data_IF_542942025727
#
_entry.id   IF_542942025727
#
_cell.length_a   1.000
_cell.length_b   1.000
_cell.length_c   1.000
_cell.angle_alpha   90.00
_cell.angle_beta   90.00
_cell.angle_gamma   90.00
#
_symmetry.space_group_name_H-M   'P 1'
#
loop_
_entity.id
_entity.type
_entity.pdbx_description
1 polymer ?
#
# COMPACT_ATOMS: atom_id res chain seq x y z
N UNK A 1 -17.19 -12.97 -0.56
CA UNK A 1 -15.61 -11.88 -0.75
C UNK A 1 -15.11 -12.59 0.82
N UNK A 2 -14.27 -13.20 0.85
CA UNK A 2 -13.76 -13.61 2.49
C UNK A 2 -13.52 -12.41 3.23
N UNK A 3 -13.77 -12.34 4.50
CA UNK A 3 -13.78 -10.96 4.70
C UNK A 3 -11.99 -11.42 5.96
N UNK A 4 -12.27 -12.60 6.06
CA UNK A 4 -11.14 -13.40 6.88
C UNK A 4 -9.45 -12.97 6.24
N UNK A 5 -9.41 -13.12 5.02
CA UNK A 5 -8.08 -12.61 4.02
C UNK A 5 -7.62 -11.80 3.87
N UNK A 6 -8.65 -10.41 3.95
CA UNK A 6 -8.41 -9.03 3.85
C UNK A 6 -7.86 -8.30 5.28
N UNK A 7 -8.18 -8.96 6.47
CA UNK A 7 -7.94 -8.80 7.86
C UNK A 7 -6.49 -8.66 8.25
N UNK A 8 -5.63 -9.95 7.63
CA UNK A 8 -3.99 -9.91 7.70
C UNK A 8 -3.62 -9.05 7.26
N UNK A 9 -3.78 -8.31 6.14
CA UNK A 9 -2.60 -7.39 5.22
C UNK A 9 -3.12 -6.26 5.24
N UNK A 10 -3.93 -6.06 5.82
CA UNK A 10 -4.58 -4.29 5.99
C UNK A 10 -4.03 -3.77 7.73
N UNK A 11 -3.42 -4.46 8.05
CA UNK A 11 -3.37 -3.95 9.72
C UNK A 11 -2.59 -2.67 9.66
N UNK A 12 -2.17 -1.10 10.54
CA UNK A 12 -1.42 -0.39 10.50
C UNK A 12 -1.65 0.53 11.56
N UNK A 13 -0.46 0.43 12.88
CA UNK A 13 -0.30 1.35 14.38
C UNK A 13 -0.92 2.50 13.89
N UNK A 14 -1.66 2.94 14.57
CA UNK A 14 -2.43 4.14 14.64
C UNK A 14 -2.55 4.98 16.06
N UNK A 15 -2.35 5.96 15.84
CA UNK A 15 -2.68 6.69 17.08
C UNK A 15 -4.10 7.09 17.45
N UNK A 16 -4.53 7.28 18.70
CA UNK A 16 -5.94 7.02 19.28
C UNK A 16 -6.06 7.89 20.51
N UNK A 17 -6.81 8.96 20.05
CA UNK A 17 -7.39 10.00 21.50
C UNK A 17 -7.02 11.34 20.76
N UNK A 18 -7.43 12.33 21.61
CA UNK A 18 -7.36 13.67 21.45
C UNK A 18 -5.95 14.67 21.28
N UNK A 19 -5.60 15.27 20.31
CA UNK A 19 -4.56 15.56 19.80
C UNK A 19 -4.17 16.68 20.62
N UNK A 20 -3.20 16.39 21.57
CA UNK A 20 -2.66 17.88 22.46
C UNK A 20 -2.87 17.67 23.54
N UNK A 21 -3.44 16.21 24.34
CA UNK A 21 -3.39 15.85 25.90
C UNK A 21 -2.43 14.78 25.93
N UNK A 22 -1.95 14.64 26.96
CA UNK A 22 -0.79 13.15 26.88
C UNK A 22 -1.35 12.00 27.32
N UNK A 23 -2.76 11.81 26.75
CA UNK A 23 -3.40 10.40 26.82
C UNK A 23 -4.00 9.45 25.66
N UNK A 24 -2.34 10.35 24.71
CA UNK A 24 -2.44 9.57 23.55
C UNK A 24 -2.25 7.65 23.65
N UNK A 25 -3.08 7.06 22.70
CA UNK A 25 -2.68 5.48 22.81
C UNK A 25 -2.15 4.88 21.66
N UNK A 26 -1.77 3.79 21.28
CA UNK A 26 -1.34 3.32 20.20
C UNK A 26 -2.06 2.14 19.79
N UNK A 27 -3.17 1.91 19.18
CA UNK A 27 -4.15 0.86 18.49
C UNK A 27 -4.30 0.55 17.15
N UNK A 28 -4.04 -0.53 17.03
CA UNK A 28 -3.83 -1.32 15.66
C UNK A 28 -5.70 -0.88 14.80
N UNK A 29 -5.20 -0.60 13.58
CA UNK A 29 -6.32 0.02 12.90
C UNK A 29 -6.34 -0.49 11.33
N UNK A 30 -7.36 -1.30 10.77
CA UNK A 30 -7.84 -1.47 9.62
C UNK A 30 -7.60 -0.47 8.23
N UNK A 31 -6.88 -0.69 7.39
CA UNK A 31 -6.61 -0.20 6.20
C UNK A 31 -7.86 -0.64 5.05
N UNK A 32 -9.07 -0.45 4.86
CA UNK A 32 -9.20 -0.86 3.80
C UNK A 32 -9.00 -0.59 2.05
N UNK A 33 -9.17 -1.23 1.71
CA UNK A 33 -8.28 -2.03 0.42
C UNK A 33 -9.36 -1.15 -0.70
N UNK A 34 -10.63 -2.39 -0.43
CA UNK A 34 -11.65 -2.18 -1.26
C UNK A 34 -13.25 -1.16 -1.47
N UNK A 35 -14.03 -0.49 -1.95
CA UNK A 35 -15.01 0.14 -1.62
C UNK A 35 -15.07 1.56 -1.39
N UNK A 36 -15.95 2.37 -0.64
CA UNK A 36 -16.21 3.67 -0.54
C UNK A 36 -15.47 4.65 0.00
N UNK A 37 -14.84 3.33 0.92
CA UNK A 37 -14.00 4.14 2.05
C UNK A 37 -12.61 3.43 1.57
N UNK A 38 -12.24 2.81 0.30
CA UNK A 38 -10.51 2.86 -0.11
C UNK A 38 -9.76 3.73 0.50
N UNK A 39 -9.03 3.11 1.15
CA UNK A 39 -7.57 3.59 1.59
C UNK A 39 -7.35 4.30 2.97
N UNK A 40 -8.89 4.47 3.31
CA UNK A 40 -8.76 5.27 4.78
C UNK A 40 -8.41 4.07 6.04
N UNK A 41 -8.45 4.21 7.34
CA UNK A 41 -7.83 4.13 8.12
C UNK A 41 -9.19 3.64 9.32
N UNK A 42 -9.46 2.43 9.66
CA UNK A 42 -11.09 1.92 10.17
C UNK A 42 -10.75 1.48 11.65
N UNK A 43 -11.84 1.72 12.34
CA UNK A 43 -11.84 0.83 13.97
C UNK A 43 -12.00 -0.28 13.73
N UNK A 44 -13.25 -0.25 12.72
CA UNK A 44 -13.71 -1.95 12.84
C UNK A 44 -13.73 -2.19 11.09
N UNK A 45 -13.25 -3.51 10.55
CA UNK A 45 -13.69 -4.21 9.28
C UNK A 45 -14.90 -3.57 8.54
N UNK A 46 -15.88 -4.41 9.11
CA UNK A 46 -17.10 -3.67 8.66
C UNK A 46 -17.68 -2.35 8.34
N UNK A 47 -16.66 -1.17 9.13
CA UNK A 47 -16.62 -0.08 8.52
C UNK A 47 -16.17 0.26 7.14
N UNK A 48 -14.93 -0.19 6.72
CA UNK A 48 -14.69 -0.24 5.05
C UNK A 48 -16.12 -0.32 3.82
N UNK A 49 -16.87 -0.96 4.20
CA UNK A 49 -18.17 -1.00 3.03
C UNK A 49 -19.24 0.08 3.22
N UNK A 50 -19.26 0.50 4.83
CA UNK A 50 -20.16 1.84 5.47
C UNK A 50 -20.22 2.96 4.09
N UNK A 51 -21.22 3.69 4.21
CA UNK A 51 -21.53 4.99 2.99
C UNK A 51 -20.41 6.02 3.88
N UNK A 52 -20.21 7.19 3.16
CA UNK A 52 -19.90 8.29 3.12
C UNK A 52 -20.50 9.72 4.12
N UNK A 53 -20.19 10.13 4.79
CA UNK A 53 -21.03 11.33 5.16
C UNK A 53 -20.82 12.07 4.36
N UNK A 54 -21.52 12.87 3.45
CA UNK A 54 -21.13 13.75 2.32
C UNK A 54 -20.80 15.05 3.31
N UNK A 55 -22.08 15.42 3.78
CA UNK A 55 -22.23 16.67 4.53
C UNK A 55 -20.75 16.97 5.46
N UNK A 56 -20.22 16.08 6.12
CA UNK A 56 -19.06 15.89 6.84
C UNK A 56 -17.85 16.09 6.29
N UNK A 57 -17.97 15.59 5.15
CA UNK A 57 -16.60 15.70 3.69
C UNK A 57 -16.54 17.29 3.64
N UNK A 58 -17.70 17.62 3.01
CA UNK A 58 -18.12 19.26 2.57
C UNK A 58 -17.38 19.97 3.69
N UNK A 59 -17.78 20.02 4.91
CA UNK A 59 -17.33 20.87 6.23
C UNK A 59 -16.20 20.68 5.96
N UNK A 60 -15.55 19.41 6.60
CA UNK A 60 -13.84 19.59 6.73
C UNK A 60 -12.90 19.77 5.06
N UNK A 61 -13.52 20.16 4.06
CA UNK A 61 -13.32 20.35 2.94
C UNK A 61 -12.69 22.21 3.09
N UNK A 62 -13.91 22.90 3.70
CA UNK A 62 -14.06 24.17 4.16
C UNK A 62 -13.01 24.53 5.35
N UNK A 63 -13.21 23.70 6.29
CA UNK A 63 -12.42 24.23 7.47
C UNK A 63 -10.70 23.85 7.20
N UNK A 64 -10.61 22.73 6.32
CA UNK A 64 -9.30 23.21 5.63
C UNK A 64 -8.73 23.75 4.74
N UNK A 65 -9.40 24.47 4.44
CA UNK A 65 -9.09 25.77 3.24
C UNK A 65 -8.82 26.77 4.15
N UNK A 66 -9.78 26.65 5.03
CA UNK A 66 -9.09 27.93 5.91
C UNK A 66 -8.06 27.55 7.04
N UNK A 67 -8.07 26.47 7.62
CA UNK A 67 -6.61 26.12 8.66
C UNK A 67 -5.72 25.38 8.42
N UNK A 68 -5.36 24.62 6.77
CA UNK A 68 -4.52 24.29 6.84
C UNK A 68 -3.26 24.71 6.90
N UNK A 69 -2.58 25.74 7.16
CA UNK A 69 -1.33 25.95 7.59
C UNK A 69 -1.11 25.83 9.40
N UNK A 70 -2.00 26.08 10.25
CA UNK A 70 -1.90 26.21 11.27
C UNK A 70 -2.06 24.45 11.57
N UNK A 71 -3.27 23.66 11.02
CA UNK A 71 -3.22 22.28 11.31
C UNK A 71 -1.47 21.44 10.78
N UNK A 72 -0.48 22.27 9.97
CA UNK A 72 0.11 21.87 9.37
C UNK A 72 1.57 21.76 10.82
N UNK A 73 1.57 23.40 11.31
CA UNK A 73 2.09 23.80 11.91
C UNK A 73 1.99 22.43 13.66
N UNK A 74 0.80 22.45 14.00
CA UNK A 74 0.65 21.41 15.30
C UNK A 74 0.79 20.14 14.84
N UNK A 75 0.50 19.54 13.54
CA UNK A 75 1.36 18.24 13.22
C UNK A 75 2.44 18.40 13.04
N UNK A 76 3.65 19.07 12.86
CA UNK A 76 4.65 19.17 12.86
C UNK A 76 4.71 19.31 14.76
N UNK A 77 4.85 19.80 15.37
CA UNK A 77 4.74 19.79 16.80
C UNK A 77 4.47 18.26 17.17
N UNK A 78 3.25 17.87 17.06
CA UNK A 78 2.69 16.45 17.49
C UNK A 78 3.73 15.37 17.30
N UNK A 79 3.68 15.26 15.80
CA UNK A 79 4.68 14.25 15.43
C UNK A 79 6.29 14.18 15.95
N UNK A 80 6.53 15.23 16.48
CA UNK A 80 7.98 15.61 17.54
C UNK A 80 8.08 14.89 18.36
N UNK A 81 6.97 15.72 19.37
CA UNK A 81 7.21 15.82 20.88
C UNK A 81 6.14 14.51 22.00
N UNK A 82 5.09 13.34 21.21
CA UNK A 82 4.18 13.01 21.60
C UNK A 82 5.06 11.59 21.56
N UNK A 83 5.45 11.09 22.54
CA UNK A 83 5.72 10.02 22.72
C UNK A 83 4.89 8.71 21.82
N UNK A 84 4.27 8.88 22.08
CA UNK A 84 3.14 7.42 21.11
C UNK A 84 3.16 7.54 19.70
N UNK A 85 3.36 8.98 19.09
CA UNK A 85 3.74 9.63 17.22
C UNK A 85 4.89 9.05 17.37
N UNK A 86 5.83 8.60 18.15
CA UNK A 86 7.08 8.09 18.33
C UNK A 86 7.15 6.70 18.20
N UNK A 87 6.80 5.89 19.17
CA UNK A 87 6.08 4.54 19.10
C UNK A 87 5.43 4.07 17.80
N UNK A 88 4.50 4.81 17.49
CA UNK A 88 3.79 4.26 15.82
C UNK A 88 4.26 4.25 15.02
N UNK A 89 5.33 5.42 14.51
CA UNK A 89 6.38 5.58 13.69
C UNK A 89 7.31 4.00 13.61
N UNK A 90 8.16 3.60 15.08
CA UNK A 90 9.00 2.92 15.27
C UNK A 90 8.21 1.55 14.60
N UNK A 91 7.08 1.12 15.10
CA UNK A 91 6.17 0.18 14.80
C UNK A 91 6.01 0.05 12.74
N UNK A 92 5.91 1.09 12.44
CA UNK A 92 5.23 0.96 11.28
C UNK A 92 6.45 1.19 10.58
N UNK A 93 7.94 1.45 10.78
CA UNK A 93 8.66 1.18 9.84
C UNK A 93 9.66 -0.04 10.04
N UNK A 94 9.62 -0.92 10.98
CA UNK A 94 9.20 -2.42 10.94
C UNK A 94 8.60 -2.81 9.52
N UNK A 95 7.12 -3.09 9.96
CA UNK A 95 6.22 -3.48 8.69
C UNK A 95 7.29 -3.39 7.39
N UNK A 96 7.69 -1.80 6.88
CA UNK A 96 8.11 -1.56 5.75
C UNK A 96 8.85 -2.33 5.46
N UNK A 97 10.43 -2.44 6.39
CA UNK A 97 11.96 -3.27 6.07
C UNK A 97 10.98 -4.32 5.78
N UNK A 98 10.51 -5.54 6.61
CA UNK A 98 10.15 -6.43 6.17
C UNK A 98 9.60 -6.70 4.86
N UNK A 99 8.74 -5.82 4.38
CA UNK A 99 7.93 -5.45 2.95
C UNK A 99 9.07 -5.43 2.25
N UNK A 100 10.60 -4.82 2.52
CA UNK A 100 11.15 -4.21 1.60
C UNK A 100 11.91 -5.34 1.11
N UNK A 101 12.57 -5.92 2.42
CA UNK A 101 13.04 -7.25 2.40
C UNK A 101 12.26 -8.70 1.66
N UNK A 102 11.36 -8.49 1.86
CA UNK A 102 10.07 -9.42 0.85
C UNK A 102 10.20 -9.14 -0.68
N UNK A 103 10.40 -8.20 -0.86
CA UNK A 103 10.42 -7.75 -2.09
C UNK A 103 11.40 -8.29 -2.57
N UNK A 104 12.51 -7.33 -1.94
CA UNK A 104 14.17 -7.66 -2.75
C UNK A 104 14.34 -9.49 -2.65
N UNK A 105 13.95 -10.10 -2.05
CA UNK A 105 13.78 -11.46 -2.12
C UNK A 105 14.13 -12.60 -3.56
N UNK A 106 15.01 -12.66 -4.15
CA UNK A 106 14.98 -13.28 -5.51
C UNK A 106 13.41 -14.09 -5.44
N UNK A 107 12.50 -13.86 -6.32
CA UNK A 107 11.25 -14.76 -6.61
C UNK A 107 11.85 -16.16 -7.00
N UNK A 108 11.69 -17.05 -6.21
CA UNK A 108 12.54 -18.67 -7.26
C UNK A 108 11.25 -18.43 -8.27
N UNK A 109 12.10 -18.29 -9.45
CA UNK A 109 11.17 -18.51 -10.82
C UNK A 109 11.27 -19.75 -10.94
N UNK A 110 10.27 -20.80 -10.60
CA UNK A 110 10.23 -22.03 -10.89
C UNK A 110 10.44 -22.08 -12.21
N UNK A 111 11.41 -22.89 -12.80
CA UNK A 111 12.03 -22.44 -14.22
C UNK A 111 11.14 -24.12 -14.73
N UNK A 112 9.71 -23.73 -14.94
CA UNK A 112 9.72 -24.63 -16.24
C UNK A 112 10.28 -25.10 -17.31
N UNK A 113 10.98 -26.28 -17.17
CA UNK A 113 12.00 -26.76 -17.84
C UNK A 113 11.28 -26.43 -19.45
N UNK A 114 11.65 -25.49 -20.04
CA UNK A 114 11.45 -25.39 -21.65
C UNK A 114 11.71 -26.54 -22.33
N UNK A 115 10.62 -26.84 -22.84
CA UNK A 115 10.47 -28.41 -23.84
C UNK A 115 11.91 -28.07 -24.79
N UNK A 116 12.71 -27.89 -25.22
CA UNK A 116 13.31 -27.68 -26.80
C UNK A 116 12.60 -28.10 -27.58
N UNK A 117 12.04 -27.00 -29.08
CA UNK A 117 11.29 -27.44 -29.67
C UNK A 117 12.47 -27.98 -30.85
N UNK A 118 11.66 -29.12 -31.16
CA UNK A 118 11.85 -30.12 -32.16
C UNK A 118 11.75 -29.45 -33.71
N UNK A 119 12.80 -28.60 -34.26
CA UNK A 119 12.34 -28.41 -35.31
C UNK A 119 13.14 -29.02 -36.42
N UNK A 120 13.17 -29.87 -37.64
CA UNK A 120 14.14 -30.20 -38.77
C UNK A 120 14.52 -29.34 -38.96
N UNK A 121 16.09 -29.28 -39.63
CA UNK A 121 16.53 -28.23 -40.40
C UNK A 121 15.92 -28.07 -41.69
N UNK A 122 16.09 -27.32 -42.13
CA UNK A 122 15.67 -26.65 -43.61
C UNK A 122 16.76 -26.56 -44.69
N UNK A 123 17.67 -27.38 -44.95
CA UNK A 123 18.55 -27.04 -45.88
C UNK A 123 17.97 -26.46 -47.19
N UNK A 124 19.06 -25.33 -47.05
CA UNK A 124 18.88 -23.78 -47.78
C UNK A 124 19.00 -24.62 -49.87
N UNK A 125 17.88 -24.23 -49.97
CA UNK A 125 17.77 -24.21 -51.86
C UNK A 125 18.22 -23.49 -52.28
N UNK A 126 19.70 -23.35 -53.06
CA UNK A 126 20.86 -22.23 -53.56
C UNK A 126 20.37 -22.61 -55.17
N UNK A 127 19.45 -21.18 -55.21
CA UNK A 127 19.22 -20.95 -56.72
C UNK A 127 20.67 -20.94 -57.87
N UNK A 128 20.90 -21.29 -58.97
CA UNK A 128 22.14 -21.10 -59.92
C UNK A 128 21.41 -19.75 -60.59
N UNK A 129 22.74 -18.91 -60.32
CA UNK A 129 22.92 -17.66 -61.19
C UNK A 129 23.60 -17.88 -62.46
N UNK A 130 23.08 -16.98 -63.50
CA UNK A 130 23.02 -17.50 -65.00
C UNK A 130 24.28 -16.97 -65.11
N UNK A 131 24.85 -17.72 -66.48
CA UNK A 131 26.07 -17.30 -67.21
C UNK A 131 25.85 -15.85 -68.02
N UNK A 132 27.50 -15.26 -67.48
CA UNK A 132 27.68 -14.35 -68.73
C UNK A 132 29.00 -14.80 -69.49
N UNK A 133 28.81 -14.10 -70.91
CA UNK A 133 29.98 -14.40 -72.20
C UNK A 133 31.02 -13.84 -71.55
#
# INVERSE_FOLDING_TARGET
MQVSEIITEGMVFARVGKGGTGKSKVKMKWRCETGNRAGRLVSSPSQCGASIDVGKRAKMKQTRAKTKAVQARKAKRTKKLNVASRIMQALNKFKRRDALKKSLRPKKVATSKRAKPKTPFLKKISPKGPKRK
#
